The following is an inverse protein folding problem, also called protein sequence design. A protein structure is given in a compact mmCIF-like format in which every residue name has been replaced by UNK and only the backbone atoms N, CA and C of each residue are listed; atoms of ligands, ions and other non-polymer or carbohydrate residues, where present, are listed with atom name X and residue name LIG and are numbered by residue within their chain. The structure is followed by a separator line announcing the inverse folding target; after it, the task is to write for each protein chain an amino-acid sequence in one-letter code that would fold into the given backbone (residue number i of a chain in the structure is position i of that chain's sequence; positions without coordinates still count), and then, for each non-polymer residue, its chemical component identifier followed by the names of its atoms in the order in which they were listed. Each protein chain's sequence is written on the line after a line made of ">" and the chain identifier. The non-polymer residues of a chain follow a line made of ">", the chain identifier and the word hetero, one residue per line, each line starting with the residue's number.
data_IF_925677546468
#
_entry.id   IF_925677546468
#
_cell.length_a   1.000
_cell.length_b   1.000
_cell.length_c   1.000
_cell.angle_alpha   90.00
_cell.angle_beta   90.00
_cell.angle_gamma   90.00
#
_symmetry.space_group_name_H-M   'P 1'
#
loop_
_entity.id
_entity.type
_entity.pdbx_description
1 polymer ?
#
# COMPACT_ATOMS: atom_id res chain seq x y z
N UNK A 1 -2.46 9.52 17.08
CA UNK A 1 -3.33 10.47 17.13
C UNK A 1 -4.97 9.98 17.69
N UNK A 2 -4.92 10.14 19.07
CA UNK A 2 -6.34 8.99 19.05
C UNK A 2 -7.46 8.90 18.13
N UNK A 3 -8.12 8.18 17.84
CA UNK A 3 -9.59 8.42 16.96
C UNK A 3 -10.46 8.97 17.76
N UNK A 4 -10.87 10.55 17.19
CA UNK A 4 -11.79 11.65 17.33
C UNK A 4 -12.32 12.15 16.24
N UNK A 5 -13.31 12.96 16.31
CA UNK A 5 -14.38 13.44 14.91
C UNK A 5 -13.52 14.25 14.15
N UNK A 6 -12.37 14.51 14.30
CA UNK A 6 -11.50 15.39 13.38
C UNK A 6 -11.02 13.70 12.77
N UNK A 7 -10.36 12.94 13.10
CA UNK A 7 -9.88 11.94 13.01
C UNK A 7 -10.52 10.22 13.11
N UNK A 8 -11.74 10.23 12.60
CA UNK A 8 -12.80 9.25 12.84
C UNK A 8 -12.17 7.67 12.59
N UNK A 9 -11.68 7.73 11.53
CA UNK A 9 -10.99 6.55 11.64
C UNK A 9 -9.14 5.94 11.94
N UNK A 10 -8.39 7.09 12.99
CA UNK A 10 -7.71 6.88 13.55
C UNK A 10 -6.56 6.91 12.70
N UNK A 11 -6.05 7.69 11.63
CA UNK A 11 -5.18 7.43 10.90
C UNK A 11 -3.73 7.72 11.40
N UNK A 12 -2.95 7.28 11.51
CA UNK A 12 -1.29 7.30 11.95
C UNK A 12 -0.33 8.18 10.98
N UNK A 13 -1.05 7.92 9.73
CA UNK A 13 0.33 8.03 8.16
C UNK A 13 -0.14 7.50 7.40
N UNK A 14 0.81 7.23 6.53
CA UNK A 14 0.97 6.27 4.82
C UNK A 14 1.74 5.37 5.58
N UNK A 15 1.52 4.05 5.16
CA UNK A 15 1.92 2.48 5.77
C UNK A 15 3.33 2.35 4.38
N UNK A 16 2.24 2.04 2.83
CA UNK A 16 2.71 1.98 1.87
C UNK A 16 1.93 2.36 1.01
N UNK A 17 2.69 3.01 -0.51
CA UNK A 17 1.99 2.97 -2.02
C UNK A 17 2.30 1.56 -2.77
N UNK A 18 1.67 1.25 -3.36
CA UNK A 18 1.33 0.22 -4.78
C UNK A 18 1.30 0.58 -5.49
N UNK A 19 2.47 0.27 -6.42
CA UNK A 19 2.60 0.62 -7.57
C UNK A 19 2.35 -0.90 -8.60
N UNK A 20 1.26 -0.43 -9.77
CA UNK A 20 1.44 -1.81 -10.92
C UNK A 20 1.67 -0.84 -12.01
N UNK A 21 2.30 -1.81 -13.28
CA UNK A 21 2.50 -1.74 -14.47
C UNK A 21 3.13 -2.69 -15.22
N UNK A 22 2.86 -2.44 -16.33
CA UNK A 22 3.30 -2.98 -17.69
C UNK A 22 4.98 -3.68 -17.75
N UNK A 23 5.38 -4.81 -17.80
CA UNK A 23 6.09 -5.38 -17.19
C UNK A 23 7.41 -4.51 -18.03
N UNK A 24 7.18 -3.90 -19.26
CA UNK A 24 8.64 -2.89 -20.05
C UNK A 24 8.67 -1.39 -19.15
N UNK A 25 7.46 -0.98 -18.41
CA UNK A 25 7.93 0.12 -17.33
C UNK A 25 8.84 -0.43 -15.98
N UNK A 26 9.70 -0.12 -15.89
CA UNK A 26 10.13 0.11 -14.87
C UNK A 26 9.88 1.21 -13.34
N UNK A 27 9.42 1.10 -12.53
CA UNK A 27 9.52 1.56 -11.25
C UNK A 27 10.50 1.72 -10.86
N UNK A 28 11.30 0.52 -10.50
CA UNK A 28 12.69 0.31 -10.06
C UNK A 28 13.60 1.32 -10.30
N UNK A 29 14.17 1.90 -12.06
CA UNK A 29 15.32 2.68 -12.11
C UNK A 29 14.56 3.79 -11.69
N UNK A 30 13.16 4.30 -11.63
CA UNK A 30 12.28 5.41 -10.99
C UNK A 30 13.44 5.45 -9.41
N UNK A 31 12.97 4.88 -8.84
CA UNK A 31 13.06 4.42 -7.20
C UNK A 31 14.39 4.46 -7.18
N UNK A 32 15.13 3.85 -7.45
CA UNK A 32 16.78 3.94 -7.12
C UNK A 32 17.49 5.63 -7.54
N UNK A 33 16.93 5.97 -8.63
CA UNK A 33 17.35 7.24 -8.99
C UNK A 33 16.73 8.45 -7.87
N UNK A 34 15.94 8.06 -7.22
CA UNK A 34 14.96 9.01 -6.22
C UNK A 34 15.95 8.31 -5.12
N UNK A 35 16.46 7.67 -4.52
CA UNK A 35 17.51 7.05 -3.42
C UNK A 35 16.83 5.98 -2.49
N UNK A 36 15.92 5.12 -3.26
CA UNK A 36 15.20 4.28 -2.59
C UNK A 36 16.14 3.02 -2.92
N UNK A 37 16.02 2.23 -2.12
CA UNK A 37 16.80 0.80 -1.61
C UNK A 37 15.77 -0.39 -2.07
N UNK A 38 16.22 -1.22 -2.47
CA UNK A 38 15.42 -2.63 -2.65
C UNK A 38 15.94 -2.99 -1.04
N UNK A 39 14.80 -3.34 -0.06
CA UNK A 39 14.94 -4.12 1.06
C UNK A 39 14.41 -5.57 1.25
N UNK A 40 13.75 -5.60 0.37
CA UNK A 40 13.07 -7.21 -0.07
C UNK A 40 12.12 -7.39 -1.60
N UNK A 41 12.35 -8.74 -1.71
CA UNK A 41 11.52 -9.07 -3.61
C UNK A 41 11.06 -10.43 -2.77
N UNK A 42 9.98 -10.46 -3.13
CA UNK A 42 8.86 -11.78 -2.82
C UNK A 42 8.72 -12.77 -4.18
N UNK A 43 9.52 -13.54 -5.06
CA UNK A 43 9.46 -14.19 -5.95
C UNK A 43 8.29 -14.96 -6.18
N UNK A 44 7.82 -15.38 -5.02
CA UNK A 44 6.20 -15.66 -5.54
C UNK A 44 5.46 -15.26 -5.26
N UNK A 45 5.41 -13.96 -5.16
CA UNK A 45 4.01 -13.24 -4.94
C UNK A 45 4.51 -12.37 -6.02
N UNK A 46 5.55 -11.88 -6.80
CA UNK A 46 6.27 -11.11 -7.82
C UNK A 46 5.90 -9.73 -7.28
N UNK A 47 6.69 -9.33 -6.42
CA UNK A 47 6.57 -8.23 -5.38
C UNK A 47 7.94 -8.13 -5.11
N UNK A 48 8.13 -6.69 -5.23
CA UNK A 48 9.41 -5.84 -4.46
C UNK A 48 9.02 -4.61 -3.60
N UNK A 49 10.03 -4.72 -2.58
CA UNK A 49 9.88 -3.42 -2.07
C UNK A 49 10.80 -2.33 -1.71
N UNK A 50 10.66 -0.95 -1.85
CA UNK A 50 11.56 -0.46 -1.83
C UNK A 50 11.69 0.73 -0.83
N UNK A 51 12.32 1.09 0.13
CA UNK A 51 12.40 1.92 1.30
C UNK A 51 13.34 2.90 1.02
N UNK A 52 13.10 4.01 1.45
CA UNK A 52 13.88 5.08 2.04
C UNK A 52 13.46 6.11 3.38
N UNK A 53 13.98 6.06 4.45
CA UNK A 53 13.48 6.55 5.31
C UNK A 53 12.10 5.52 6.11
N UNK A 54 10.62 5.97 5.86
CA UNK A 54 9.75 5.43 6.35
C UNK A 54 8.65 5.10 5.21
N UNK A 55 9.42 5.72 4.25
CA UNK A 55 8.42 5.61 2.90
C UNK A 55 9.15 4.11 2.15
N UNK A 56 7.55 3.59 1.85
CA UNK A 56 7.77 2.05 1.28
C UNK A 56 6.69 2.30 0.20
N UNK A 57 7.62 1.36 -0.86
CA UNK A 57 6.98 1.48 -2.34
C UNK A 57 6.81 0.17 -2.87
N UNK A 58 6.19 -0.47 -2.91
CA UNK A 58 5.62 -1.89 -3.32
C UNK A 58 5.37 -1.91 -4.75
N UNK A 59 6.34 -2.32 -5.58
CA UNK A 59 6.11 -2.73 -6.95
C UNK A 59 5.59 -4.31 -6.95
N UNK A 60 4.05 -4.42 -7.68
CA UNK A 60 2.58 -5.65 -7.67
C UNK A 60 2.99 -5.98 -8.90
N UNK A 61 3.40 -7.05 -9.28
CA UNK A 61 3.45 -7.51 -10.94
C UNK A 61 3.06 -8.96 -10.95
N UNK A 62 2.09 -9.63 -9.42
CA UNK A 62 1.56 -10.46 -9.56
C UNK A 62 0.59 -10.37 -10.25
N UNK A 63 0.25 -11.61 -11.28
CA UNK A 63 -1.00 -12.26 -12.15
C UNK A 63 -1.69 -12.25 -11.74
N UNK A 64 -2.89 -12.29 -12.07
CA UNK A 64 -4.33 -12.42 -11.98
C UNK A 64 -4.49 -11.73 -10.56
N UNK A 65 -4.28 -10.63 -10.24
CA UNK A 65 -4.54 -9.69 -9.04
C UNK A 65 -5.40 -8.88 -9.65
N UNK A 66 -5.85 -8.10 -8.20
CA UNK A 66 -6.31 -6.36 -8.88
C UNK A 66 -5.64 -5.21 -8.97
N UNK A 67 -3.98 -5.71 -9.23
CA UNK A 67 -2.94 -5.54 -9.52
C UNK A 67 -2.61 -4.86 -10.89
N UNK A 68 -2.90 -6.19 -11.66
CA UNK A 68 -2.93 -6.69 -12.76
C UNK A 68 -4.01 -6.16 -13.65
N UNK A 69 -5.50 -6.40 -13.22
CA UNK A 69 -6.37 -5.56 -13.81
C UNK A 69 -6.78 -4.03 -14.02
N UNK A 70 -5.92 -3.52 -12.77
CA UNK A 70 -5.77 -2.19 -12.41
C UNK A 70 -4.99 -1.53 -13.42
N UNK A 71 -3.69 -2.50 -13.69
CA UNK A 71 -2.75 -1.87 -15.03
C UNK A 71 -3.32 -2.17 -16.35
N UNK A 72 -4.08 -2.98 -16.29
CA UNK A 72 -4.45 -3.12 -18.30
C UNK A 72 -5.51 -1.90 -17.98
N UNK A 73 -6.01 -1.29 -17.14
CA UNK A 73 -7.02 -0.19 -17.11
C UNK A 73 -5.86 1.42 -17.17
N UNK A 74 -5.30 1.45 -16.51
CA UNK A 74 -4.54 2.59 -16.40
C UNK A 74 -3.04 3.00 -16.74
N UNK A 75 -2.40 1.53 -17.22
CA UNK A 75 -1.13 1.41 -17.55
C UNK A 75 0.06 1.42 -16.20
N UNK A 76 0.65 1.85 -15.75
CA UNK A 76 1.78 2.36 -14.68
C UNK A 76 1.03 3.42 -13.89
N UNK A 77 0.63 2.73 -12.93
CA UNK A 77 -0.01 3.62 -12.15
C UNK A 77 0.52 3.23 -10.40
N UNK A 78 -0.28 3.90 -9.47
CA UNK A 78 -0.79 3.54 -7.97
C UNK A 78 -2.34 3.01 -7.72
N UNK A 79 -2.13 1.72 -8.19
CA UNK A 79 -3.37 0.92 -7.80
C UNK A 79 -3.71 0.95 -6.38
N UNK A 80 -3.08 1.08 -5.39
CA UNK A 80 -3.79 0.85 -4.05
C UNK A 80 -2.63 1.88 -3.07
N UNK A 81 -2.96 2.09 -1.89
CA UNK A 81 -2.05 2.40 -0.71
C UNK A 81 -2.46 1.87 0.59
N UNK A 82 -1.53 1.76 1.74
CA UNK A 82 -2.03 1.50 3.30
C UNK A 82 -2.26 2.68 4.03
N UNK A 83 -3.09 3.23 4.94
CA UNK A 83 -2.54 4.22 6.03
C UNK A 83 -2.49 3.05 7.27
N UNK A 84 -1.61 3.01 8.20
CA UNK A 84 -1.78 2.85 9.73
C UNK A 84 -2.79 3.43 10.32
N UNK A 85 -3.30 2.98 10.93
CA UNK A 85 -4.15 3.50 11.74
C UNK A 85 -4.51 2.77 12.96
N UNK A 86 -4.99 3.41 13.59
CA UNK A 86 -5.56 2.49 15.34
C UNK A 86 -6.03 1.33 15.45
N UNK A 87 -6.79 1.21 14.67
CA UNK A 87 -7.42 -0.19 15.13
C UNK A 87 -7.85 -0.37 12.91
N UNK A 88 -7.60 -1.19 12.24
CA UNK A 88 -7.70 -1.68 11.18
C UNK A 88 -9.09 -1.91 10.97
N UNK A 89 -9.71 -2.60 12.01
CA UNK A 89 -11.90 -3.33 11.56
C UNK A 89 -12.25 -2.12 12.06
N UNK A 90 -12.05 -1.20 13.39
CA UNK A 90 -12.76 0.04 13.68
C UNK A 90 -12.74 1.05 12.38
N UNK A 91 -11.55 1.33 11.59
CA UNK A 91 -11.57 2.08 10.55
C UNK A 91 -12.55 1.88 9.30
N UNK A 92 -12.49 0.21 8.92
CA UNK A 92 -13.22 -0.23 7.98
C UNK A 92 -14.95 -0.08 8.19
N UNK A 93 -15.11 -0.35 9.68
CA UNK A 93 -16.33 -0.13 9.88
C UNK A 93 -17.23 1.37 9.81
N UNK A 94 -15.42 1.84 10.07
CA UNK A 94 -16.55 3.70 10.12
C UNK A 94 -16.37 4.16 8.77
N UNK A 95 -15.65 3.91 8.16
CA UNK A 95 -15.42 4.03 6.49
C UNK A 95 -16.42 4.08 5.66
N UNK A 96 -17.25 2.55 6.03
CA UNK A 96 -17.95 2.06 5.22
C UNK A 96 -19.51 2.67 5.44
N UNK A 97 -19.82 2.82 7.12
CA UNK A 97 -20.81 3.66 7.76
C UNK A 97 -20.77 5.41 6.94
N UNK A 98 -19.80 6.13 6.85
CA UNK A 98 -19.83 7.09 6.49
C UNK A 98 -19.64 7.21 4.53
N UNK A 99 -19.89 6.15 4.12
CA UNK A 99 -20.24 6.08 2.58
C UNK A 99 -19.12 5.13 1.81
N UNK A 100 -17.96 5.06 2.35
CA UNK A 100 -17.21 4.06 1.41
C UNK A 100 -17.82 2.85 0.72
N UNK A 101 -17.29 2.23 -0.07
CA UNK A 101 -17.38 0.92 -1.01
C UNK A 101 -16.15 0.11 -0.11
N UNK A 102 -16.77 -1.28 0.19
CA UNK A 102 -15.62 -2.29 0.75
C UNK A 102 -15.28 -3.27 0.08
N UNK A 103 -13.78 -3.10 -0.25
CA UNK A 103 -13.74 -4.22 -0.95
C UNK A 103 -13.94 -5.59 -0.46
N UNK A 104 -14.58 -6.21 -1.39
CA UNK A 104 -14.88 -8.01 -1.04
C UNK A 104 -14.17 -8.54 -2.06
N UNK A 105 -12.42 -8.70 -3.21
CA UNK A 105 -12.16 -9.30 -3.55
C UNK A 105 -13.16 -9.52 -5.21
N UNK A 106 -14.07 -8.66 -5.56
CA UNK A 106 -14.94 -8.43 -6.90
C UNK A 106 -14.52 -8.75 -7.99
N UNK A 107 -13.16 -8.00 -8.03
CA UNK A 107 -12.17 -7.75 -9.03
C UNK A 107 -10.82 -8.35 -9.12
N UNK A 108 -10.75 -9.40 -8.05
CA UNK A 108 -9.64 -9.97 -8.15
C UNK A 108 -8.69 -9.90 -6.62
N UNK A 109 -7.97 -11.13 -6.34
CA UNK A 109 -6.93 -10.75 -5.16
C UNK A 109 -6.21 -9.27 -4.48
N UNK A 110 -6.64 -9.21 -3.31
CA UNK A 110 -5.95 -7.96 -2.84
C UNK A 110 -4.17 -8.07 -2.61
N UNK A 111 -3.38 -7.40 -2.64
CA UNK A 111 -2.29 -7.37 -1.92
C UNK A 111 -2.33 -8.72 -1.06
N UNK A 112 -2.59 -8.65 -0.30
CA UNK A 112 -2.82 -9.90 1.28
C UNK A 112 -3.86 -9.96 1.90
N UNK A 113 -4.64 -11.39 1.87
CA UNK A 113 -6.04 -11.69 1.97
C UNK A 113 -6.40 -11.15 2.75
N UNK A 114 -5.97 -10.83 4.25
CA UNK A 114 -6.59 -10.51 5.55
C UNK A 114 -6.47 -9.10 5.72
N UNK A 115 -6.38 -7.84 4.53
CA UNK A 115 -6.14 -6.76 4.81
C UNK A 115 -7.77 -5.93 4.56
N UNK A 116 -7.96 -5.17 5.52
CA UNK A 116 -9.34 -4.60 5.04
C UNK A 116 -9.24 -3.66 4.04
N UNK A 117 -10.02 -3.17 3.29
CA UNK A 117 -9.81 -1.88 2.34
C UNK A 117 -11.21 -1.85 2.03
N UNK A 118 -10.92 -0.40 1.49
CA UNK A 118 -12.34 0.49 0.70
C UNK A 118 -12.06 0.75 -0.62
N UNK A 119 -12.79 1.02 -1.52
CA UNK A 119 -12.30 1.78 -2.70
C UNK A 119 -12.07 3.35 -2.40
N UNK A 120 -11.24 3.63 -3.28
CA UNK A 120 -10.60 5.10 -2.98
C UNK A 120 -11.02 5.89 -4.91
N UNK A 121 -10.27 6.97 -4.42
CA UNK A 121 -10.16 7.71 -6.40
C UNK A 121 -9.95 6.42 -7.28
N UNK A 122 -10.52 7.06 -8.36
CA UNK A 122 -10.06 6.47 -9.81
C UNK A 122 -10.19 4.76 -9.67
N UNK A 123 -10.81 4.08 -8.71
CA UNK A 123 -11.05 2.90 -8.60
C UNK A 123 -10.11 2.00 -7.83
N UNK A 124 -9.05 2.88 -7.01
CA UNK A 124 -8.01 2.15 -6.60
C UNK A 124 -8.19 1.60 -5.11
N UNK A 125 -7.38 0.80 -4.32
CA UNK A 125 -7.73 0.74 -2.95
C UNK A 125 -7.27 1.51 -2.26
N UNK A 126 -7.74 1.44 -1.05
CA UNK A 126 -7.15 2.09 0.32
C UNK A 126 -7.91 0.92 1.47
N UNK A 127 -6.34 0.63 1.76
CA UNK A 127 -6.37 -0.64 2.51
C UNK A 127 -5.66 -0.19 4.52
N UNK A 128 -6.30 -0.76 5.01
CA UNK A 128 -5.90 0.27 6.56
C UNK A 128 -5.30 -1.58 7.85
N UNK A 129 -3.99 -0.44 8.25
CA UNK A 129 -2.89 -1.42 8.40
C UNK A 129 -2.66 -0.94 10.17
N UNK A 130 -2.97 -1.80 11.52
CA UNK A 130 -2.89 -1.76 12.43
C UNK A 130 -1.58 -2.22 13.06
N UNK A 131 -1.48 -2.53 14.37
CA UNK A 131 -0.28 -3.05 15.06
C UNK A 131 -0.82 -4.39 15.25
N UNK A 132 -1.96 -5.19 14.88
CA UNK A 132 -1.93 -6.40 14.70
C UNK A 132 -1.88 -7.47 13.97
N UNK A 133 -2.27 -6.60 12.52
CA UNK A 133 -1.93 -7.00 11.31
C UNK A 133 -0.44 -7.27 10.33
N UNK A 134 0.08 -5.33 10.81
CA UNK A 134 0.99 -4.84 10.20
C UNK A 134 2.71 -5.94 10.09
N UNK A 135 2.51 -6.86 10.74
CA UNK A 135 3.67 -8.11 10.92
C UNK A 135 3.19 -9.23 9.98
N UNK A 136 1.72 -9.28 9.78
CA UNK A 136 1.87 -10.40 9.39
C UNK A 136 1.79 -10.21 7.62
N UNK A 137 1.55 -9.17 7.47
CA UNK A 137 0.94 -8.21 6.09
C UNK A 137 2.88 -8.98 5.34
N UNK A 138 3.79 -8.06 6.11
CA UNK A 138 4.92 -7.81 5.71
C UNK A 138 5.90 -9.07 5.79
N UNK A 139 5.22 -10.20 6.78
CA UNK A 139 5.83 -11.29 6.90
C UNK A 139 5.21 -12.21 5.79
N UNK A 140 4.01 -11.90 5.13
CA UNK A 140 3.50 -12.63 4.31
C UNK A 140 4.04 -12.61 2.73
N UNK A 141 3.56 -11.06 2.79
CA UNK A 141 4.21 -10.76 1.40
C UNK A 141 5.56 -10.91 0.87
N UNK A 142 7.11 -10.56 2.14
CA UNK A 142 8.49 -10.23 2.22
C UNK A 142 8.95 -11.52 2.94
N UNK A 143 8.45 -12.21 3.48
CA UNK A 143 9.25 -13.14 4.96
C UNK A 143 10.03 -12.02 5.88
N UNK A 144 9.49 -10.71 6.08
CA UNK A 144 10.10 -10.32 6.57
C UNK A 144 9.40 -9.91 8.03
N UNK A 145 10.32 -9.13 9.07
CA UNK A 145 9.80 -8.93 10.66
C UNK A 145 10.04 -7.77 10.68
N UNK A 146 9.05 -7.44 11.71
CA UNK A 146 8.91 -5.73 12.25
C UNK A 146 10.47 -5.66 13.67
N UNK A 147 11.04 -4.65 13.55
CA UNK A 147 11.20 -3.52 12.27
C UNK A 147 11.62 -3.74 11.06
N UNK A 148 10.94 -2.64 10.52
CA UNK A 148 11.45 -2.81 9.07
C UNK A 148 12.86 -2.08 9.08
N UNK A 149 13.80 -2.47 8.01
CA UNK A 149 14.95 -1.66 7.63
C UNK A 149 14.62 -0.11 7.44
N UNK A 150 15.14 1.56 7.82
CA UNK A 150 14.67 2.29 7.13
C UNK A 150 16.18 3.05 6.52
N UNK A 151 16.41 2.71 5.39
CA UNK A 151 17.38 3.00 4.71
C UNK A 151 17.21 4.28 4.84
N UNK A 152 18.79 5.62 5.41
CA UNK A 152 18.74 6.99 4.53
C UNK A 152 18.43 7.48 3.47
N UNK A 153 19.06 6.65 2.45
CA UNK A 153 18.85 6.91 1.02
C UNK A 153 19.29 7.99 0.70
N UNK A 154 18.36 8.95 -0.18
CA UNK A 154 18.94 10.53 -0.43
C UNK A 154 18.41 11.39 0.96
N UNK A 155 18.07 11.08 2.10
CA UNK A 155 17.32 12.04 2.83
C UNK A 155 15.83 11.36 2.88
N UNK A 156 14.92 11.56 2.30
CA UNK A 156 13.24 11.22 1.95
C UNK A 156 13.47 10.58 3.72
N UNK A 157 12.14 11.03 4.35
CA UNK A 157 11.83 10.52 5.37
C UNK A 157 10.52 9.70 5.34
N UNK A 158 9.49 10.91 4.70
CA UNK A 158 8.28 9.83 5.01
C UNK A 158 7.61 10.63 3.77
N UNK A 159 6.54 10.33 3.28
CA UNK A 159 5.02 10.78 2.80
C UNK A 159 4.80 12.04 3.16
N UNK A 160 4.43 13.37 2.38
CA UNK A 160 3.33 14.25 3.35
C UNK A 160 2.24 14.42 2.79
N UNK A 161 1.91 14.34 1.49
CA UNK A 161 0.36 14.60 0.87
C UNK A 161 0.66 13.04 -0.51
N UNK A 162 -0.74 13.25 -0.81
CA UNK A 162 -0.89 12.98 -2.22
C UNK A 162 -1.99 14.09 -3.21
N UNK A 163 -1.83 13.94 -3.98
CA UNK A 163 -2.63 14.39 -5.12
C UNK A 163 -3.43 13.83 -6.04
N UNK A 164 -4.64 13.48 -6.23
CA UNK A 164 -5.08 13.13 -6.97
C UNK A 164 -6.17 14.38 -7.98
N UNK A 165 -6.14 13.55 -9.49
CA UNK A 165 -6.79 14.41 -10.44
C UNK A 165 -8.57 13.63 -10.45
N UNK A 166 -9.50 14.37 -10.57
CA UNK A 166 -10.84 14.61 -10.97
C UNK A 166 -11.31 15.14 -12.03
#
# INVERSE_FOLDING_TARGET
>A
MAISDSNPVGILGVDFVEYCGPKEFSFEHLFVRLGFVETAHSKQNHLKLFQQGRIRFIINHQENSFAADFAKKHGPAINSMAFKVEDAALALKVAVARGAKAYNNELGAKLAKNIPAVYGIGDSLIYFLDDNNINEVYRDLFSLKMPLVEPKGFGLINLDHFTNNV
#
